data_IF_080962360499
#
_entry.id   IF_080962360499
#
_cell.length_a   1.000
_cell.length_b   1.000
_cell.length_c   1.000
_cell.angle_alpha   90.00
_cell.angle_beta   90.00
_cell.angle_gamma   90.00
#
_symmetry.space_group_name_H-M   'P 1'
#
loop_
_entity.id
_entity.type
_entity.pdbx_description
1 polymer ?
#
# COMPACT_ATOMS: atom_id res chain seq x y z
N UNK A 1 -9.06 17.39 5.78
CA UNK A 1 -8.27 17.07 6.54
C UNK A 1 -8.64 15.18 6.78
N UNK A 2 -7.88 14.64 7.07
CA UNK A 2 -7.81 13.42 7.08
C UNK A 2 -7.79 13.06 8.54
N UNK A 3 -8.68 13.19 9.38
CA UNK A 3 -8.99 12.88 10.70
C UNK A 3 -8.20 11.65 11.20
N UNK A 4 -7.34 11.32 12.23
CA UNK A 4 -7.24 10.45 13.32
C UNK A 4 -7.68 9.17 13.05
N UNK A 5 -9.10 9.04 12.34
CA UNK A 5 -10.01 8.08 12.86
C UNK A 5 -10.84 7.55 11.36
N UNK A 6 -10.05 7.59 10.41
CA UNK A 6 -10.58 6.94 8.98
C UNK A 6 -9.63 5.31 8.64
N UNK A 7 -10.58 4.59 9.24
CA UNK A 7 -9.74 3.21 8.95
C UNK A 7 -9.94 2.92 7.11
N UNK A 8 -9.60 2.73 6.20
CA UNK A 8 -9.52 2.53 5.00
C UNK A 8 -9.07 1.37 4.49
N UNK A 9 -10.21 0.30 4.47
CA UNK A 9 -9.60 -0.97 3.54
C UNK A 9 -9.58 -1.11 1.94
N UNK A 10 -8.27 -1.19 1.39
CA UNK A 10 -7.29 -1.47 0.40
C UNK A 10 -7.28 -2.73 -0.78
N UNK A 11 -8.14 -3.89 -0.75
CA UNK A 11 -8.09 -4.71 -1.43
C UNK A 11 -7.07 -4.72 -2.51
N UNK A 12 -6.14 -5.74 -2.16
CA UNK A 12 -4.92 -6.01 -3.19
C UNK A 12 -5.15 -6.94 -4.42
N UNK A 13 -5.33 -6.08 -5.47
CA UNK A 13 -5.60 -7.24 -6.34
C UNK A 13 -4.50 -8.16 -7.38
N UNK A 14 -3.58 -8.12 -6.29
CA UNK A 14 -2.35 -9.05 -6.26
C UNK A 14 -2.94 -11.34 -5.73
N UNK A 15 -4.35 -10.59 -4.84
CA UNK A 15 -4.91 -11.25 -4.73
C UNK A 15 -6.29 -12.37 -5.44
N UNK A 16 -6.25 -11.57 -6.53
CA UNK A 16 -7.45 -11.50 -7.71
C UNK A 16 -7.58 -12.60 -8.41
N UNK A 17 -8.38 -12.91 -8.93
CA UNK A 17 -8.36 -13.88 -10.45
C UNK A 17 -7.68 -12.75 -11.72
N UNK A 18 -6.51 -12.75 -12.10
CA UNK A 18 -6.14 -11.77 -13.09
C UNK A 18 -6.52 -12.46 -14.68
N UNK A 19 -7.75 -13.09 -14.72
CA UNK A 19 -8.44 -13.49 -15.87
C UNK A 19 -9.74 -12.82 -15.69
N UNK A 20 -9.91 -11.98 -14.39
CA UNK A 20 -11.35 -11.59 -14.11
C UNK A 20 -10.73 -10.33 -13.88
N UNK A 21 -9.80 -9.44 -13.49
CA UNK A 21 -9.59 -8.03 -13.17
C UNK A 21 -10.50 -7.20 -13.29
N UNK A 22 -11.28 -6.92 -14.33
CA UNK A 22 -12.45 -6.04 -14.72
C UNK A 22 -13.38 -6.12 -13.26
N UNK A 23 -13.68 -7.57 -13.63
CA UNK A 23 -15.04 -8.05 -12.35
C UNK A 23 -14.70 -7.81 -11.32
N UNK A 24 -13.71 -8.07 -10.78
CA UNK A 24 -13.14 -7.81 -9.39
C UNK A 24 -13.11 -6.25 -8.78
N UNK A 25 -12.42 -5.53 -10.12
CA UNK A 25 -12.68 -4.31 -9.45
C UNK A 25 -14.34 -3.63 -9.57
N UNK A 26 -14.72 -4.06 -10.22
CA UNK A 26 -15.97 -4.04 -10.12
C UNK A 26 -16.79 -4.30 -8.66
N UNK A 27 -16.87 -5.46 -8.39
CA UNK A 27 -16.85 -5.90 -7.32
C UNK A 27 -16.17 -4.92 -5.88
N UNK A 28 -15.15 -4.57 -6.04
CA UNK A 28 -14.28 -3.23 -4.67
C UNK A 28 -15.44 -2.59 -5.25
N UNK A 29 -16.13 -1.80 -6.29
CA UNK A 29 -16.65 -0.74 -6.51
C UNK A 29 -18.22 -0.72 -5.30
N UNK A 30 -18.38 -1.89 -5.86
CA UNK A 30 -19.77 -1.79 -4.63
C UNK A 30 -19.35 -2.19 -3.88
N UNK A 31 -18.88 -2.70 -3.11
CA UNK A 31 -17.87 -2.44 -1.35
C UNK A 31 -18.27 -1.28 -0.88
N UNK A 32 -17.57 -1.88 0.23
CA UNK A 32 -17.21 0.12 1.42
C UNK A 32 -15.45 0.34 0.66
N UNK A 33 -14.93 -0.60 -0.07
CA UNK A 33 -13.58 -0.18 -0.22
C UNK A 33 -13.29 1.47 -0.88
N UNK A 34 -12.36 2.04 -0.59
CA UNK A 34 -12.27 3.33 -0.36
C UNK A 34 -11.20 3.79 -1.54
N UNK A 35 -9.78 2.45 -1.55
CA UNK A 35 -8.71 2.43 -2.26
C UNK A 35 -8.72 0.71 -2.89
N UNK A 36 -7.92 1.01 -3.81
CA UNK A 36 -7.60 -0.59 -4.63
C UNK A 36 -6.27 -0.57 -4.23
N UNK A 37 -5.40 -1.42 -3.81
CA UNK A 37 -3.94 -1.95 -3.84
C UNK A 37 -3.26 -2.67 -5.03
N UNK A 38 -2.69 -2.16 -5.79
CA UNK A 38 -1.78 -2.38 -7.04
C UNK A 38 -0.24 -2.98 -6.46
N UNK A 39 0.07 -4.11 -6.54
CA UNK A 39 0.88 -4.41 -6.40
C UNK A 39 2.03 -4.60 -7.33
N UNK A 40 2.87 -3.95 -7.74
CA UNK A 40 4.00 -3.80 -8.99
C UNK A 40 5.41 -4.49 -8.86
N UNK A 41 5.86 -5.22 -9.48
CA UNK A 41 6.84 -6.41 -8.96
C UNK A 41 7.77 -6.49 -10.45
N UNK A 42 9.20 -6.61 -10.59
CA UNK A 42 9.40 -6.60 -11.55
C UNK A 42 10.88 -7.90 -11.93
N UNK A 43 10.45 -8.62 -10.89
CA UNK A 43 11.65 -10.25 -11.04
C UNK A 43 12.77 -9.50 -10.81
N UNK A 44 12.59 -8.14 -10.00
CA UNK A 44 13.94 -7.65 -9.74
C UNK A 44 14.26 -7.60 -8.00
N UNK A 45 13.65 -6.86 -8.05
CA UNK A 45 13.75 -6.42 -6.29
C UNK A 45 12.64 -7.14 -5.34
N UNK A 46 11.93 -8.21 -5.98
CA UNK A 46 11.40 -9.03 -5.32
C UNK A 46 11.23 -10.66 -6.25
N UNK A 47 11.37 -11.44 -5.80
CA UNK A 47 11.36 -13.23 -7.04
C UNK A 47 10.26 -13.01 -7.59
N UNK A 48 9.25 -12.28 -8.02
CA UNK A 48 8.06 -12.15 -8.54
C UNK A 48 7.80 -11.00 -10.17
N UNK A 49 6.98 -11.71 -10.49
CA UNK A 49 6.19 -10.44 -11.72
C UNK A 49 5.07 -10.29 -11.81
N UNK A 50 4.04 -8.97 -11.28
CA UNK A 50 2.91 -8.66 -11.34
C UNK A 50 2.39 -8.39 -12.82
N UNK A 51 2.11 -6.93 -12.73
CA UNK A 51 1.70 -6.65 -13.73
C UNK A 51 1.98 -5.14 -14.15
N UNK A 52 1.78 -4.59 -15.28
CA UNK A 52 2.12 -3.13 -15.75
C UNK A 52 1.65 -2.00 -15.73
N UNK A 53 1.39 -0.84 -16.30
CA UNK A 53 0.76 0.35 -16.51
C UNK A 53 -0.22 0.10 -17.38
N UNK A 54 0.02 -0.82 -18.25
CA UNK A 54 -1.49 -1.19 -19.22
C UNK A 54 -2.46 -1.64 -18.50
N UNK A 55 -1.95 -2.63 -17.98
CA UNK A 55 -3.28 -3.23 -17.16
C UNK A 55 -4.12 -1.99 -15.78
N UNK A 56 -3.37 -1.64 -15.22
CA UNK A 56 -3.77 -0.29 -14.54
C UNK A 56 -4.67 0.42 -15.15
N UNK A 57 -3.94 1.22 -16.28
CA UNK A 57 -4.60 2.12 -17.52
C UNK A 57 -5.78 1.49 -17.67
N UNK A 58 -6.13 0.29 -18.12
CA UNK A 58 -7.38 -0.42 -18.56
C UNK A 58 -8.39 -0.50 -17.29
N UNK A 59 -7.61 -1.19 -16.30
CA UNK A 59 -8.44 -0.46 -15.05
C UNK A 59 -9.38 0.02 -14.20
N UNK A 60 -8.51 1.68 -14.86
CA UNK A 60 -9.26 2.61 -14.41
C UNK A 60 -10.58 3.33 -14.89
N UNK A 61 -10.25 2.94 -16.16
CA UNK A 61 -11.83 3.42 -16.84
C UNK A 61 -13.03 2.41 -16.28
N UNK A 62 -12.77 1.42 -15.00
CA UNK A 62 -14.12 0.76 -14.53
C UNK A 62 -14.11 1.35 -12.92
N UNK A 63 -13.65 2.10 -12.31
CA UNK A 63 -13.32 2.28 -11.15
C UNK A 63 -12.95 3.62 -10.64
N UNK A 64 -13.76 4.55 -9.91
CA UNK A 64 -13.87 5.83 -9.14
C UNK A 64 -12.98 5.47 -8.01
N UNK A 65 -12.43 4.27 -7.19
CA UNK A 65 -11.07 4.21 -6.05
C UNK A 65 -10.09 4.98 -6.33
N UNK A 66 -9.35 4.80 -5.37
CA UNK A 66 -8.10 5.75 -5.07
C UNK A 66 -7.80 4.18 -5.51
N UNK A 67 -6.37 4.45 -6.86
CA UNK A 67 -5.54 3.73 -7.33
C UNK A 67 -4.01 3.83 -6.29
N UNK A 68 -4.20 3.14 -5.54
CA UNK A 68 -2.69 2.87 -4.91
C UNK A 68 -1.68 2.07 -5.31
N UNK A 69 -0.96 2.79 -5.88
CA UNK A 69 0.22 1.87 -6.70
C UNK A 69 1.46 1.68 -5.76
N UNK A 70 1.93 0.41 -5.53
CA UNK A 70 3.28 0.33 -4.96
C UNK A 70 3.79 -0.68 -5.39
N UNK A 71 5.21 0.03 -5.31
CA UNK A 71 6.41 0.15 -6.53
C UNK A 71 7.35 -0.99 -5.74
N UNK A 72 6.99 -2.01 -5.73
CA UNK A 72 8.18 -3.32 -5.58
C UNK A 72 9.68 -3.66 -6.64
N UNK A 73 9.86 -2.51 -7.14
CA UNK A 73 10.45 -2.82 -8.43
C UNK A 73 12.10 -2.10 -7.64
N UNK A 74 13.38 -2.68 -8.79
CA UNK A 74 14.81 -1.96 -8.72
C UNK A 74 15.14 -0.55 -8.94
N UNK A 75 13.83 -0.10 -9.94
CA UNK A 75 14.28 1.26 -10.44
C UNK A 75 13.14 2.23 -10.16
N UNK A 76 12.58 2.24 -8.97
CA UNK A 76 11.02 2.82 -8.85
C UNK A 76 11.09 4.36 -10.04
N UNK A 77 12.37 4.73 -10.10
CA UNK A 77 12.06 6.12 -10.83
C UNK A 77 11.57 6.03 -12.16
N UNK A 78 11.72 5.22 -12.65
CA UNK A 78 11.41 4.62 -14.31
C UNK A 78 10.39 4.60 -14.44
N UNK A 79 9.62 3.51 -12.84
CA UNK A 79 7.85 3.46 -13.29
C UNK A 79 7.03 5.04 -12.92
N UNK A 80 7.70 5.73 -12.46
CA UNK A 80 6.40 6.74 -11.89
C UNK A 80 5.73 7.68 -13.26
N UNK A 81 6.28 7.50 -14.39
CA UNK A 81 5.53 8.49 -15.34
C UNK A 81 4.38 7.76 -16.03
N UNK A 82 4.81 6.22 -16.40
CA UNK A 82 4.42 4.73 -16.75
C UNK A 82 3.10 5.46 -15.57
N UNK A 83 2.71 4.80 -14.35
CA UNK A 83 1.48 4.69 -13.30
C UNK A 83 0.77 5.85 -13.33
N UNK A 84 1.93 7.34 -13.21
CA UNK A 84 0.92 8.61 -13.24
C UNK A 84 0.04 8.59 -14.56
N UNK A 85 0.94 8.28 -15.98
CA UNK A 85 -0.36 8.39 -16.57
C UNK A 85 -1.16 7.20 -16.92
N UNK A 86 -1.26 5.91 -16.13
CA UNK A 86 -2.20 4.93 -16.19
C UNK A 86 -3.15 5.70 -14.88
N UNK A 87 -2.80 6.31 -14.44
CA UNK A 87 -4.18 7.17 -13.47
C UNK A 87 -3.99 6.61 -12.19
N UNK A 88 -2.52 6.40 -11.59
CA UNK A 88 -2.54 6.05 -10.34
C UNK A 88 -3.16 7.72 -9.58
N UNK A 89 -3.59 7.52 -8.21
CA UNK A 89 -3.99 8.24 -7.47
C UNK A 89 -2.98 8.87 -5.91
N UNK A 90 -2.43 7.45 -6.26
CA UNK A 90 -0.77 7.51 -5.08
C UNK A 90 0.04 6.38 -5.46
N UNK A 91 1.23 6.69 -5.22
CA UNK A 91 2.38 6.04 -5.73
C UNK A 91 3.32 5.79 -4.43
N UNK A 92 3.71 4.18 -3.72
CA UNK A 92 4.51 4.01 -2.79
C UNK A 92 5.59 3.49 -3.49
N UNK A 93 6.69 3.59 -2.65
CA UNK A 93 8.04 2.89 -3.44
C UNK A 93 8.83 2.56 -1.99
N UNK A 94 9.59 1.64 -2.16
CA UNK A 94 10.31 0.67 -1.06
C UNK A 94 11.51 1.39 -0.97
N UNK A 95 12.27 1.98 0.15
CA UNK A 95 13.13 2.93 0.83
C UNK A 95 14.47 2.03 -0.01
N UNK A 96 14.51 0.31 0.24
CA UNK A 96 15.50 -0.23 0.13
C UNK A 96 15.93 -0.21 -1.58
N UNK A 97 15.01 0.11 -2.48
CA UNK A 97 15.13 -0.03 -3.69
C UNK A 97 15.94 1.85 -4.23
N UNK A 98 16.17 2.49 -2.84
CA UNK A 98 17.13 3.70 -3.07
C UNK A 98 17.94 3.77 -2.85
N UNK A 99 18.39 2.61 -2.17
CA UNK A 99 20.13 2.70 -1.79
C UNK A 99 21.11 2.18 -2.52
N UNK A 100 20.89 1.97 -3.76
CA UNK A 100 22.15 1.70 -5.00
C UNK A 100 22.41 2.99 -5.58
N UNK A 101 23.73 3.13 -5.51
CA UNK A 101 24.05 4.26 -6.54
C UNK A 101 23.88 4.19 -7.77
N UNK A 102 22.73 3.14 -8.45
CA UNK A 102 21.71 2.97 -9.97
C UNK A 102 20.66 3.68 -9.46
N UNK A 103 20.32 4.10 -8.72
CA UNK A 103 19.27 4.39 -8.31
C UNK A 103 19.27 6.35 -7.45
N UNK A 104 18.05 6.68 -7.78
CA UNK A 104 17.42 8.25 -7.69
C UNK A 104 17.23 8.23 -6.36
N UNK A 105 17.96 9.56 -5.42
CA UNK A 105 17.66 9.56 -3.98
C UNK A 105 16.21 9.28 -3.46
N UNK A 106 15.41 9.16 -2.61
CA UNK A 106 14.31 9.15 -1.90
C UNK A 106 13.67 10.61 -2.47
N UNK A 107 14.46 11.84 -2.14
CA UNK A 107 13.65 13.23 -2.41
C UNK A 107 12.93 13.01 -3.62
N UNK A 108 14.14 12.74 -4.98
CA UNK A 108 13.72 12.80 -5.95
C UNK A 108 12.32 12.29 -6.53
N UNK A 109 12.14 11.24 -6.07
CA UNK A 109 11.31 10.38 -6.49
C UNK A 109 10.15 10.87 -5.44
N UNK A 110 9.87 11.44 -4.50
CA UNK A 110 8.70 12.38 -3.71
C UNK A 110 8.56 13.88 -4.65
N UNK A 111 9.54 14.07 -4.54
CA UNK A 111 9.03 15.38 -5.44
C UNK A 111 8.49 15.46 -6.53
N UNK A 112 8.95 14.27 -7.75
CA UNK A 112 8.27 14.10 -8.37
C UNK A 112 6.97 13.34 -8.27
N UNK A 113 6.54 12.13 -8.11
CA UNK A 113 5.56 12.16 -7.38
C UNK A 113 4.50 13.60 -6.77
N UNK A 114 4.58 14.01 -5.78
CA UNK A 114 4.10 14.94 -5.23
C UNK A 114 3.96 16.45 -6.20
N UNK A 115 4.90 16.52 -7.26
CA UNK A 115 4.27 17.21 -8.15
C UNK A 115 3.49 17.14 -9.30
N UNK A 116 3.11 15.75 -9.69
CA UNK A 116 1.95 15.56 -9.97
C UNK A 116 0.73 15.18 -9.68
N UNK A 117 0.79 16.02 -8.01
CA UNK A 117 -0.03 15.79 -7.22
C UNK A 117 -0.70 14.87 -6.49
N UNK A 118 -0.15 13.71 -6.95
CA UNK A 118 -0.43 12.42 -6.39
C UNK A 118 0.05 12.19 -4.59
N UNK A 119 -0.71 11.34 -3.81
CA UNK A 119 -0.02 10.70 -2.49
C UNK A 119 1.16 10.04 -2.85
N UNK A 120 1.89 10.16 -2.07
CA UNK A 120 2.99 9.60 -1.76
C UNK A 120 3.64 8.78 -0.62
N UNK A 121 4.04 7.77 -0.95
CA UNK A 121 4.01 6.29 0.44
C UNK A 121 5.71 5.98 0.18
N UNK A 122 5.91 5.85 1.47
CA UNK A 122 7.31 5.10 1.37
C UNK A 122 7.14 4.24 1.88
N UNK A 123 7.64 2.40 1.67
CA UNK A 123 7.66 1.24 1.68
C UNK A 123 8.99 0.70 2.77
N UNK A 124 8.85 0.05 3.96
CA UNK A 124 9.65 -0.75 4.78
C UNK A 124 9.15 -1.68 4.61
N UNK A 125 10.44 -2.46 4.58
CA UNK A 125 10.65 -4.36 4.37
C UNK A 125 10.04 -4.28 6.20
N UNK A 126 10.06 -5.98 6.61
CA UNK A 126 10.08 -6.36 7.84
C UNK A 126 11.02 -6.06 8.93
N UNK A 127 12.07 -6.00 8.38
CA UNK A 127 13.53 -6.35 9.16
C UNK A 127 14.21 -4.56 9.48
N UNK A 128 13.41 -3.62 7.78
CA UNK A 128 14.43 -2.26 8.00
C UNK A 128 13.47 -1.29 9.22
N UNK A 129 14.15 -0.75 9.39
CA UNK A 129 14.19 -0.23 11.46
C UNK A 129 13.41 1.10 10.21
N UNK A 130 12.51 1.79 10.79
CA UNK A 130 11.30 2.74 10.73
C UNK A 130 12.09 3.95 10.96
N UNK A 131 13.66 4.62 11.73
CA UNK A 131 14.41 5.24 11.99
C UNK A 131 14.94 5.97 10.97
N UNK A 132 14.81 5.09 9.66
CA UNK A 132 15.45 5.33 8.15
C UNK A 132 14.63 6.49 7.47
N UNK A 133 13.43 6.40 7.62
CA UNK A 133 12.59 7.25 7.33
C UNK A 133 11.53 8.65 7.83
N UNK A 134 12.70 8.75 9.30
CA UNK A 134 12.24 10.04 9.94
C UNK A 134 12.76 11.04 9.37
N UNK A 135 13.63 11.30 8.46
CA UNK A 135 14.15 12.39 7.97
C UNK A 135 13.39 12.71 6.31
N UNK A 136 12.29 12.20 6.18
CA UNK A 136 11.18 12.27 5.18
C UNK A 136 10.41 12.78 5.49
N UNK A 137 9.52 12.77 6.55
CA UNK A 137 8.47 12.60 6.99
C UNK A 137 7.22 13.75 6.55
N UNK A 138 8.34 15.05 6.62
CA UNK A 138 7.31 15.99 6.55
C UNK A 138 7.22 16.04 4.99
N UNK A 139 7.35 15.39 4.20
CA UNK A 139 7.49 15.40 2.56
C UNK A 139 6.24 14.19 1.98
N UNK A 140 6.24 13.31 2.63
CA UNK A 140 5.11 12.06 2.39
C UNK A 140 3.70 12.22 3.19
N UNK A 141 2.98 11.59 2.68
CA UNK A 141 1.49 11.41 3.17
C UNK A 141 1.25 10.35 3.54
N UNK A 142 1.86 8.94 3.67
CA UNK A 142 1.77 7.80 4.04
C UNK A 142 2.74 6.79 4.47
N UNK A 143 3.01 5.86 5.17
CA UNK A 143 4.28 4.75 5.55
C UNK A 143 3.63 3.87 5.05
N UNK A 144 4.21 3.09 4.22
CA UNK A 144 3.67 1.51 4.01
C UNK A 144 4.53 0.67 5.07
N UNK A 145 4.25 -0.36 5.94
CA UNK A 145 4.64 -0.97 6.71
C UNK A 145 4.48 -2.56 6.62
N UNK A 146 5.31 -3.09 5.73
CA UNK A 146 5.42 -4.35 5.30
C UNK A 146 5.35 -5.64 6.44
N UNK A 147 4.12 -6.34 6.33
CA UNK A 147 4.36 -7.81 7.38
C UNK A 147 4.43 -8.82 7.08
N UNK A 148 4.70 -8.77 6.06
CA UNK A 148 5.34 -10.00 5.30
C UNK A 148 6.57 -9.56 4.45
N UNK A 149 7.52 -10.63 4.12
CA UNK A 149 8.31 -9.88 3.04
C UNK A 149 7.69 -9.99 1.58
N UNK A 150 8.06 -8.77 0.85
CA UNK A 150 7.60 -8.46 -0.03
C UNK A 150 7.97 -9.47 -1.37
N UNK A 151 6.91 -9.75 -2.20
CA UNK A 151 6.92 -10.80 -3.42
C UNK A 151 5.72 -11.65 -3.84
N UNK A 152 4.95 -12.49 -2.80
CA UNK A 152 3.75 -12.74 -2.97
C UNK A 152 2.72 -12.87 -1.95
N UNK A 153 1.73 -13.01 -2.55
CA UNK A 153 0.23 -12.99 -1.88
C UNK A 153 -0.23 -14.22 -1.13
N UNK A 154 -0.92 -14.12 -0.31
CA UNK A 154 -1.30 -15.27 0.67
C UNK A 154 -0.37 -15.59 1.86
N UNK A 155 0.78 -15.34 2.34
CA UNK A 155 1.76 -15.54 3.01
C UNK A 155 1.06 -14.93 4.90
N UNK A 156 1.93 -15.44 5.95
CA UNK A 156 1.48 -15.05 7.23
C UNK A 156 1.77 -14.03 7.79
N UNK A 157 1.05 -13.21 8.34
CA UNK A 157 1.36 -12.15 9.15
C UNK A 157 2.48 -12.29 9.90
N UNK A 158 3.65 -11.44 9.95
CA UNK A 158 4.57 -11.53 10.98
C UNK A 158 4.68 -10.79 12.46
N UNK A 159 3.97 -11.36 13.28
CA UNK A 159 3.44 -10.68 14.64
C UNK A 159 4.10 -9.53 14.93
N UNK A 160 5.71 -9.82 14.48
CA UNK A 160 6.57 -8.32 15.59
C UNK A 160 6.18 -7.22 14.55
N UNK A 161 5.76 -7.23 13.85
CA UNK A 161 5.21 -6.14 12.90
C UNK A 161 4.22 -4.85 13.45
N UNK A 162 3.75 -5.48 14.26
CA UNK A 162 2.34 -4.83 15.47
C UNK A 162 3.69 -3.80 16.32
N UNK A 163 4.65 -4.00 16.79
CA UNK A 163 5.42 -3.56 17.42
C UNK A 163 6.06 -2.02 16.76
N UNK A 164 6.71 -2.54 15.51
CA UNK A 164 6.74 -1.34 14.45
C UNK A 164 5.84 -0.51 14.44
N UNK A 165 4.65 -1.29 13.92
CA UNK A 165 3.25 -0.17 13.63
C UNK A 165 3.35 1.30 14.95
N UNK A 166 3.09 0.51 16.16
CA UNK A 166 2.71 1.03 17.46
C UNK A 166 4.50 2.20 17.25
N UNK A 167 5.44 1.88 17.03
CA UNK A 167 6.49 2.61 17.41
C UNK A 167 6.27 3.98 16.26
N UNK A 168 5.78 3.47 15.23
CA UNK A 168 5.89 4.80 14.27
C UNK A 168 4.22 5.35 14.46
N UNK A 169 3.23 5.22 15.14
CA UNK A 169 2.00 5.62 14.92
C UNK A 169 2.32 6.64 16.80
N UNK A 170 3.15 6.06 17.77
CA UNK A 170 3.34 6.99 18.98
C UNK A 170 4.28 8.20 18.63
N UNK A 171 5.50 7.43 17.53
CA UNK A 171 6.45 8.61 16.88
C UNK A 171 5.52 10.08 16.58
N UNK A 172 4.57 9.35 15.33
CA UNK A 172 3.47 10.63 14.86
C UNK A 172 3.26 11.45 15.47
N UNK A 173 2.39 10.97 16.70
CA UNK A 173 1.60 11.38 17.59
C UNK A 173 2.42 12.40 18.57
N UNK A 174 3.40 12.02 18.98
CA UNK A 174 5.00 12.76 19.54
C UNK A 174 5.05 14.13 18.48
N UNK A 175 5.34 13.75 17.40
CA UNK A 175 5.25 15.35 16.19
C UNK A 175 4.64 15.63 15.81
N UNK A 176 3.17 15.45 16.53
CA UNK A 176 1.84 15.94 16.18
C UNK A 176 1.94 15.76 14.14
N UNK A 177 2.31 14.58 13.74
CA UNK A 177 2.25 14.18 11.92
C UNK A 177 0.94 13.38 11.79
N UNK A 178 0.56 12.70 13.20
CA UNK A 178 -0.66 11.75 12.79
C UNK A 178 -1.82 11.73 11.97
N UNK A 179 -2.04 12.93 12.03
CA UNK A 179 -2.95 13.77 11.39
C UNK A 179 -2.79 13.65 10.00
N UNK A 180 -1.17 13.96 9.31
CA UNK A 180 -1.11 13.96 8.21
C UNK A 180 -0.41 13.12 7.80
N UNK A 181 0.04 11.89 8.37
CA UNK A 181 0.74 11.11 7.69
C UNK A 181 -0.23 9.82 7.84
N UNK A 182 -0.62 8.84 7.68
CA UNK A 182 -1.31 7.94 7.44
C UNK A 182 -0.29 6.26 7.45
N UNK A 183 -0.79 5.24 8.33
CA UNK A 183 0.06 3.84 8.14
C UNK A 183 -0.57 2.87 7.36
N UNK A 184 -0.13 2.38 6.57
CA UNK A 184 -0.77 1.16 5.78
C UNK A 184 -0.05 0.08 6.49
N UNK A 185 -0.63 -0.96 6.11
CA UNK A 185 -0.28 -2.49 6.70
C UNK A 185 -0.57 -3.01 5.76
N UNK A 186 1.10 -3.77 4.95
CA UNK A 186 0.08 -4.66 3.43
C UNK A 186 1.62 -6.18 3.86
N UNK A 187 0.37 -7.01 3.97
CA UNK A 187 0.30 -8.34 4.16
C UNK A 187 -0.08 -9.20 4.86
N UNK A 188 -0.46 -10.45 4.53
CA UNK A 188 -1.03 -10.91 5.76
C UNK A 188 -2.74 -10.82 6.70
N UNK A 189 -2.56 -9.54 6.44
CA UNK A 189 -4.39 -9.10 6.92
C UNK A 189 -5.73 -10.08 6.27
N UNK A 190 -6.02 -10.56 7.50
CA UNK A 190 -7.43 -11.18 7.81
C UNK A 190 -8.26 -10.82 8.80
N UNK A 191 -9.67 -11.08 8.60
CA UNK A 191 -10.30 -10.84 9.94
C UNK A 191 -10.23 -11.60 11.31
N UNK A 192 -9.05 -12.64 11.43
CA UNK A 192 -8.45 -12.74 12.77
C UNK A 192 -7.46 -12.41 13.19
N UNK A 193 -6.92 -11.10 12.73
CA UNK A 193 -5.84 -9.88 13.26
C UNK A 193 -5.98 -8.57 12.72
N UNK A 194 -6.85 -7.72 11.52
CA UNK A 194 -7.28 -6.64 11.65
C UNK A 194 -7.61 -5.52 12.16
N UNK A 195 -8.01 -6.71 13.76
CA UNK A 195 -8.50 -5.51 14.80
C UNK A 195 -6.67 -5.20 15.64
N UNK A 196 -6.05 -6.09 15.60
CA UNK A 196 -4.77 -5.81 15.88
C UNK A 196 -4.10 -4.75 15.73
N UNK A 197 -3.96 -4.76 14.03
CA UNK A 197 -3.63 -4.02 13.11
C UNK A 197 -3.33 -2.39 13.76
N UNK A 198 -5.28 -2.29 13.51
CA UNK A 198 -6.05 -0.96 14.00
C UNK A 198 -5.35 -0.37 15.43
N UNK A 199 -5.75 -1.83 16.61
CA UNK A 199 -5.02 -1.44 17.59
C UNK A 199 -3.41 -0.51 17.64
N UNK A 200 -3.16 -1.22 17.06
CA UNK A 200 -1.32 -0.88 16.99
C UNK A 200 -0.76 0.74 15.95
N UNK A 201 -1.72 1.17 15.62
CA UNK A 201 -1.98 2.48 15.31
C UNK A 201 -2.16 2.15 13.40
N UNK A 202 -2.59 1.26 12.59
CA UNK A 202 -2.74 1.28 11.31
C UNK A 202 -3.83 1.80 10.52
N UNK A 203 -4.03 2.46 9.41
CA UNK A 203 -5.08 3.01 9.44
C UNK A 203 -5.67 2.32 7.66
N UNK A 204 -4.50 2.06 6.63
CA UNK A 204 -4.86 1.98 5.48
C UNK A 204 -4.82 0.15 5.83
N UNK A 205 -5.91 -0.64 5.29
CA UNK A 205 -5.49 -1.99 5.59
C UNK A 205 -5.38 -2.83 4.14
N UNK A 206 -4.08 -3.32 3.80
CA UNK A 206 -4.28 -4.13 2.88
C UNK A 206 -4.41 -5.41 2.77
N UNK A 207 -5.68 -6.39 1.95
CA UNK A 207 -6.30 -7.60 2.21
C UNK A 207 -5.91 -7.67 0.48
N UNK A 208 -5.19 -8.99 0.52
CA UNK A 208 -5.67 -9.45 -0.85
C UNK A 208 -6.10 -10.67 -1.24
N UNK A 209 -5.31 -12.03 -0.61
CA UNK A 209 -5.99 -13.24 -0.43
C UNK A 209 -7.46 -13.51 0.57
N UNK A 210 -7.63 -12.63 1.69
CA UNK A 210 -8.57 -12.69 2.26
C UNK A 210 -9.77 -12.68 1.89
N UNK A 211 -9.98 -11.28 1.18
CA UNK A 211 -11.01 -10.94 0.40
C UNK A 211 -10.99 -11.56 -1.05
N UNK A 212 -10.34 -11.90 -2.19
CA UNK A 212 -10.39 -12.51 -3.24
C UNK A 212 -10.73 -13.60 -3.13
N UNK A 213 -10.46 -14.63 -2.53
CA UNK A 213 -10.72 -15.96 -1.84
C UNK A 213 -11.83 -16.34 -0.89
N UNK A 214 -12.64 -15.48 -0.40
CA UNK A 214 -13.90 -15.52 0.38
C UNK A 214 -14.93 -15.75 -0.25
N UNK A 215 -16.02 -16.63 0.11
CA UNK A 215 -17.00 -16.39 -0.08
C UNK A 215 -17.97 -15.84 -0.53
N UNK A 216 -17.61 -14.54 0.00
CA UNK A 216 -18.08 -13.18 -0.05
C UNK A 216 -17.12 -11.86 0.02
N UNK A 217 -16.90 -11.59 -1.44
CA UNK A 217 -15.76 -10.43 -0.72
C UNK A 217 -16.21 -9.25 -0.31
N UNK A 218 -17.46 -8.74 -0.54
CA UNK A 218 -18.25 -7.94 -0.06
C UNK A 218 -18.64 -7.58 1.26
N UNK A 219 -19.23 -8.63 1.69
CA UNK A 219 -19.21 -8.46 3.20
C UNK A 219 -17.71 -9.20 3.91
N UNK A 220 -16.77 -10.05 3.38
CA UNK A 220 -15.58 -9.64 3.83
C UNK A 220 -15.01 -8.29 3.84
N UNK A 221 -14.72 -7.14 3.16
CA UNK A 221 -14.68 -5.68 3.37
C UNK A 221 -15.26 -4.95 4.45
N UNK A 222 -16.78 -5.45 4.00
CA UNK A 222 -18.02 -4.37 5.11
C UNK A 222 -17.25 -5.11 6.70
N UNK A 223 -17.14 -6.46 7.00
CA UNK A 223 -16.43 -6.35 8.09
C UNK A 223 -15.60 -6.10 8.87
N UNK A 224 -14.46 -5.63 7.98
CA UNK A 224 -13.48 -5.58 8.40
C UNK A 224 -13.39 -3.83 8.74
N UNK A 225 -14.83 -3.14 8.56
CA UNK A 225 -14.76 -1.75 9.06
C UNK A 225 -15.85 -1.64 10.37
N UNK A 226 -15.95 -3.29 10.59
CA UNK A 226 -16.94 -3.21 11.78
C UNK A 226 -16.18 -3.00 13.42
N UNK A 227 -15.66 -2.87 13.94
CA UNK A 227 -15.29 -2.37 15.28
C UNK A 227 -15.81 -3.12 16.52
#
# INVERSE_FOLDING_TARGET
MLGSKNLIIAPSLLGADFSKLRSEVELCNDSKAEWLHLDIMDQQFVPNLSFGPAVVKSLRNHSDLFFDVHLMVSNPFDMLIPFIDAGANGISFHIEATESRFTFPPKILINMIKKNRLKCGIAIKPKTPFSILKKYLDFIDYIVVMSVEPGFGGQSFIPSTLNKISEIDSFLKEKKLRDKILIQVDGGIKLENYKDVINAGGNILVAGSEVFQSDDPIKTIQTMYEK
#
